data_IF_280066222845
#
_entry.id   IF_280066222845
#
_cell.length_a   1.000
_cell.length_b   1.000
_cell.length_c   1.000
_cell.angle_alpha   90.00
_cell.angle_beta   90.00
_cell.angle_gamma   90.00
#
_symmetry.space_group_name_H-M   'P 1'
#
loop_
_entity.id
_entity.type
_entity.pdbx_description
1 polymer ?
#
# COMPACT_ATOMS: atom_id res chain seq x y z
N UNK A 1 -0.12 -1.98 -6.15
CA UNK A 1 0.88 -1.16 -6.66
C UNK A 1 1.01 -0.01 -5.27
N UNK A 2 1.98 0.10 -5.08
CA UNK A 2 2.58 0.67 -4.39
C UNK A 2 3.61 2.59 -4.59
N UNK A 3 3.37 3.34 -4.11
CA UNK A 3 3.08 4.79 -5.13
C UNK A 3 3.47 5.97 -3.88
N UNK A 4 5.18 6.61 -4.20
CA UNK A 4 5.53 7.46 -3.52
C UNK A 4 4.64 9.12 -4.21
N UNK A 5 4.52 10.33 -3.47
CA UNK A 5 3.97 11.39 -3.70
C UNK A 5 5.02 12.70 -3.00
N UNK A 6 5.95 12.99 -3.92
CA UNK A 6 6.87 13.98 -3.29
C UNK A 6 5.64 15.14 -2.32
N UNK A 7 4.53 15.33 -2.09
CA UNK A 7 3.58 15.65 -1.41
C UNK A 7 2.37 14.91 -1.55
N UNK A 8 1.70 14.88 -0.10
CA UNK A 8 -0.01 14.70 -0.38
C UNK A 8 -1.19 15.87 -0.73
N UNK A 9 -0.52 17.03 -1.37
CA UNK A 9 -1.43 17.99 -1.63
C UNK A 9 -1.40 17.81 -3.07
N UNK A 10 -0.15 16.71 -3.81
CA UNK A 10 -0.19 16.41 -5.07
C UNK A 10 -0.66 15.03 -5.27
N UNK A 11 -0.72 14.32 -4.52
CA UNK A 11 -1.43 13.02 -4.62
C UNK A 11 -2.92 13.19 -4.39
N UNK A 12 -3.62 13.67 -3.25
CA UNK A 12 -5.26 14.72 -3.40
C UNK A 12 -5.42 15.07 -4.43
N UNK A 13 -4.82 16.25 -4.53
CA UNK A 13 -5.34 16.90 -6.37
C UNK A 13 -5.69 15.68 -7.45
N UNK A 14 -4.65 14.67 -7.62
CA UNK A 14 -4.83 13.78 -8.84
C UNK A 14 -5.72 12.74 -8.57
N UNK A 15 -6.20 12.27 -7.37
CA UNK A 15 -6.82 11.71 -6.72
C UNK A 15 -8.19 12.08 -6.78
N UNK A 16 -8.82 13.19 -6.29
CA UNK A 16 -9.73 14.06 -6.91
C UNK A 16 -10.21 14.31 -8.08
N UNK A 17 -8.68 14.71 -8.97
CA UNK A 17 -9.22 14.63 -10.68
C UNK A 17 -9.73 13.39 -11.08
N UNK A 18 -9.36 12.16 -11.42
CA UNK A 18 -9.47 11.41 -11.57
C UNK A 18 -10.65 11.03 -11.06
N UNK A 19 -11.57 10.62 -9.65
CA UNK A 19 -13.10 10.50 -9.48
C UNK A 19 -13.31 11.68 -10.16
N UNK A 20 -13.17 12.80 -10.15
CA UNK A 20 -13.99 13.81 -11.10
C UNK A 20 -13.95 13.73 -12.13
N UNK A 21 -13.48 12.88 -12.91
CA UNK A 21 -13.53 12.84 -14.53
C UNK A 21 -13.50 11.27 -14.83
N UNK A 22 -13.77 10.53 -13.86
CA UNK A 22 -14.35 8.82 -13.70
C UNK A 22 -13.42 8.38 -14.70
N UNK A 23 -12.73 8.31 -14.25
CA UNK A 23 -11.33 6.97 -15.03
C UNK A 23 -10.81 5.77 -13.88
N UNK A 24 -11.66 5.55 -14.19
CA UNK A 24 -12.04 3.57 -13.81
C UNK A 24 -11.67 2.67 -14.74
N UNK A 25 -11.10 1.59 -14.04
CA UNK A 25 -11.04 0.19 -14.54
C UNK A 25 -11.95 -0.42 -13.90
N UNK A 26 -12.81 -1.28 -15.34
CA UNK A 26 -14.08 -2.09 -14.57
C UNK A 26 -15.00 -1.75 -13.39
N UNK A 27 -15.35 -0.59 -13.61
CA UNK A 27 -15.87 0.30 -12.55
C UNK A 27 -15.27 0.74 -11.53
N UNK A 28 -13.96 0.40 -10.72
CA UNK A 28 -12.94 0.80 -9.86
C UNK A 28 -12.01 2.05 -10.00
N UNK A 29 -11.94 2.99 -9.49
CA UNK A 29 -11.10 3.35 -8.88
C UNK A 29 -9.12 3.36 -8.37
N UNK A 30 -8.22 3.22 -9.45
CA UNK A 30 -7.31 2.64 -9.30
C UNK A 30 -6.04 4.25 -8.72
N UNK A 31 -5.12 4.24 -7.77
CA UNK A 31 -4.34 4.68 -7.54
C UNK A 31 -3.40 4.59 -8.83
N UNK A 32 -3.11 4.04 -9.76
CA UNK A 32 -2.11 3.99 -10.74
C UNK A 32 -3.18 4.69 -12.16
N UNK A 33 -4.84 5.24 -11.49
CA UNK A 33 -4.85 6.29 -12.89
C UNK A 33 -4.73 7.18 -13.77
N UNK A 34 -3.82 7.80 -11.70
CA UNK A 34 -3.38 9.54 -11.60
C UNK A 34 -2.25 9.53 -12.55
N UNK A 35 -1.77 8.44 -12.99
CA UNK A 35 -0.20 8.88 -14.01
C UNK A 35 -0.61 9.50 -15.44
N UNK A 36 -2.02 9.16 -16.10
CA UNK A 36 -1.95 10.08 -17.08
C UNK A 36 -2.08 10.89 -17.18
N UNK A 37 -3.14 11.61 -16.56
CA UNK A 37 -3.24 13.23 -16.03
C UNK A 37 -1.50 13.99 -15.62
N UNK A 38 -1.44 13.05 -14.57
CA UNK A 38 0.16 13.76 -13.83
C UNK A 38 1.12 14.26 -15.33
N UNK A 39 0.89 13.27 -16.40
CA UNK A 39 2.00 13.13 -16.94
C UNK A 39 1.80 14.23 -18.32
N UNK A 40 0.29 14.40 -18.51
CA UNK A 40 -0.09 15.30 -19.21
C UNK A 40 -0.15 17.07 -18.57
N UNK A 41 -0.27 16.86 -17.23
CA UNK A 41 0.41 18.07 -17.01
C UNK A 41 1.89 18.52 -16.27
N UNK A 42 2.76 17.79 -17.53
CA UNK A 42 4.15 17.63 -16.95
C UNK A 42 4.80 17.26 -15.97
N UNK A 43 4.36 16.42 -14.85
CA UNK A 43 4.97 15.90 -14.09
C UNK A 43 5.58 14.66 -13.98
N UNK A 44 6.80 14.47 -13.36
CA UNK A 44 7.61 13.33 -13.87
C UNK A 44 7.67 12.31 -13.05
N UNK A 45 7.03 11.56 -13.78
CA UNK A 45 6.61 10.11 -13.08
C UNK A 45 7.69 9.08 -13.42
N UNK A 46 8.31 8.49 -12.45
CA UNK A 46 9.45 7.68 -12.00
C UNK A 46 8.86 6.01 -12.03
N UNK A 47 9.22 4.86 -12.70
CA UNK A 47 8.80 3.52 -12.89
C UNK A 47 10.27 3.41 -11.97
N UNK A 48 10.02 2.81 -10.56
CA UNK A 48 11.30 1.79 -10.14
C UNK A 48 11.03 0.32 -10.42
N UNK A 49 11.48 -0.40 -10.86
CA UNK A 49 11.17 -1.63 -11.06
C UNK A 49 11.66 -2.41 -10.10
N UNK A 50 10.86 -3.74 -9.76
CA UNK A 50 10.66 -4.46 -8.70
C UNK A 50 11.73 -5.53 -9.52
N UNK A 51 12.94 -6.09 -8.72
CA UNK A 51 13.39 -7.32 -9.48
C UNK A 51 12.23 -8.65 -9.12
N UNK A 52 12.30 -8.22 -7.75
CA UNK A 52 10.91 -9.43 -7.24
C UNK A 52 9.69 -8.66 -6.73
N UNK A 53 8.45 -9.30 -7.05
CA UNK A 53 7.44 -8.61 -6.73
C UNK A 53 6.05 -9.85 -6.01
N UNK A 54 5.92 -10.15 -5.19
CA UNK A 54 4.79 -10.83 -4.81
C UNK A 54 3.60 -10.36 -3.91
N UNK A 55 2.41 -11.27 -4.81
CA UNK A 55 0.82 -10.63 -4.94
C UNK A 55 0.61 -11.82 -4.09
N UNK A 56 -0.68 -11.09 -2.99
CA UNK A 56 -1.17 -11.76 -1.52
C UNK A 56 -2.97 -12.06 -2.13
N UNK A 57 -3.18 -11.53 -3.61
CA UNK A 57 -4.55 -11.33 -3.44
C UNK A 57 -5.52 -11.96 -3.66
N UNK A 58 -5.09 -12.95 -4.12
CA UNK A 58 -5.97 -14.06 -4.34
C UNK A 58 -5.63 -15.27 -2.39
N UNK A 59 -6.28 -16.57 -3.08
CA UNK A 59 -5.45 -17.57 -1.93
C UNK A 59 -4.51 -18.21 -2.90
N UNK A 60 -4.87 -18.77 -4.03
CA UNK A 60 -2.93 -19.23 -4.92
C UNK A 60 -2.22 -18.72 -4.34
N UNK A 61 -2.15 -17.09 -4.85
CA UNK A 61 -0.49 -16.29 -4.29
C UNK A 61 -0.21 -16.62 -2.75
N UNK A 62 -1.55 -16.44 -2.35
CA UNK A 62 -0.53 -16.61 -0.65
C UNK A 62 -0.26 -17.57 -0.66
N UNK A 63 -0.73 -19.05 -0.82
CA UNK A 63 -0.05 -20.54 -1.16
C UNK A 63 1.64 -20.27 -1.95
N UNK A 64 1.78 -19.86 -2.64
CA UNK A 64 2.77 -19.69 -3.51
C UNK A 64 3.67 -19.13 -2.64
N UNK A 65 3.46 -17.86 -2.37
CA UNK A 65 4.32 -17.04 -1.33
C UNK A 65 4.58 -17.79 -0.31
N UNK A 66 3.68 -18.33 0.51
CA UNK A 66 3.93 -18.99 2.05
C UNK A 66 5.49 -20.08 1.88
N UNK A 67 4.83 -20.98 0.91
CA UNK A 67 5.87 -21.57 0.39
C UNK A 67 7.51 -21.45 0.04
N UNK A 68 7.42 -19.97 -0.83
CA UNK A 68 8.48 -19.59 -1.15
C UNK A 68 9.49 -18.65 0.05
N UNK A 69 7.96 -18.32 1.12
CA UNK A 69 9.11 -17.59 2.44
C UNK A 69 9.60 -18.64 3.61
N UNK A 70 8.78 -19.80 3.47
CA UNK A 70 9.69 -20.77 4.08
C UNK A 70 10.87 -21.05 3.69
N UNK A 71 10.78 -21.02 2.56
CA UNK A 71 11.81 -21.76 1.97
C UNK A 71 13.39 -20.29 2.01
N UNK A 72 13.02 -19.14 1.75
CA UNK A 72 13.98 -18.02 1.90
C UNK A 72 14.34 -17.41 3.31
N UNK A 73 13.17 -17.53 4.72
CA UNK A 73 13.74 -17.66 5.63
C UNK A 73 14.74 -18.30 6.13
N UNK A 74 14.98 -19.52 5.47
CA UNK A 74 16.63 -20.53 5.95
C UNK A 74 17.63 -20.08 5.02
N UNK A 75 17.66 -18.79 4.17
CA UNK A 75 18.52 -18.30 3.49
C UNK A 75 18.71 -17.10 3.43
N UNK A 76 18.20 -16.62 3.51
CA UNK A 76 18.01 -15.18 4.07
C UNK A 76 18.17 -13.75 5.29
N UNK A 77 18.84 -13.03 5.92
CA UNK A 77 18.49 -12.49 6.71
C UNK A 77 17.75 -11.05 6.33
N UNK A 78 16.86 -10.83 6.81
CA UNK A 78 15.91 -9.90 6.60
C UNK A 78 16.58 -8.18 6.78
N UNK A 79 16.92 -7.94 6.16
CA UNK A 79 17.51 -6.74 5.65
C UNK A 79 16.63 -5.73 6.62
N UNK A 80 17.03 -4.42 7.03
CA UNK A 80 15.92 -3.30 7.79
C UNK A 80 15.54 -2.78 6.69
N UNK A 81 14.19 -2.52 6.61
CA UNK A 81 13.36 -1.25 5.57
C UNK A 81 14.01 0.42 5.74
N UNK A 82 14.22 0.73 4.34
CA UNK A 82 14.89 2.78 4.66
C UNK A 82 13.66 3.14 5.38
N UNK A 83 13.90 3.74 5.64
CA UNK A 83 13.41 5.27 6.35
C UNK A 83 13.04 6.54 6.05
N UNK A 84 12.30 7.35 5.67
CA UNK A 84 11.96 8.62 5.20
C UNK A 84 11.21 9.51 6.16
N UNK A 85 11.19 10.58 5.74
CA UNK A 85 10.19 11.70 6.28
C UNK A 85 8.39 11.69 5.50
N UNK A 86 7.96 11.71 6.55
CA UNK A 86 5.87 11.81 5.88
C UNK A 86 5.15 11.11 6.46
N UNK A 87 4.29 10.47 5.13
CA UNK A 87 3.57 9.66 5.89
C UNK A 87 3.37 7.94 4.97
N UNK A 88 3.22 6.55 5.50
CA UNK A 88 2.60 5.94 4.92
C UNK A 88 1.67 5.69 5.10
N UNK A 89 0.76 5.17 4.00
CA UNK A 89 -1.17 5.41 3.85
C UNK A 89 -0.71 4.22 3.51
N UNK A 90 -1.86 2.87 4.61
CA UNK A 90 -2.41 1.42 3.85
C UNK A 90 -4.02 1.65 4.24
N UNK A 91 -4.66 1.88 3.00
CA UNK A 91 -5.69 1.21 2.71
C UNK A 91 -6.43 0.21 2.76
N UNK A 92 -7.36 0.13 3.89
CA UNK A 92 -7.92 -1.41 4.28
C UNK A 92 -9.84 -1.42 4.26
N UNK A 93 -10.17 -1.01 3.44
CA UNK A 93 -11.07 -0.77 3.45
C UNK A 93 -12.32 -2.07 2.71
N UNK A 94 -11.77 -2.60 1.81
CA UNK A 94 -12.14 -3.18 0.70
C UNK A 94 -12.91 -4.84 1.78
N UNK A 95 -13.06 -5.42 1.12
CA UNK A 95 -14.40 -6.75 1.76
C UNK A 95 -13.71 -7.73 1.40
N UNK A 96 -12.51 -8.15 0.98
CA UNK A 96 -11.69 -8.95 0.60
C UNK A 96 -12.64 -10.41 0.18
N UNK A 97 -13.62 -10.31 -0.75
CA UNK A 97 -14.49 -10.87 -1.22
C UNK A 97 -13.90 -12.28 -2.07
N UNK A 98 -12.75 -12.40 -2.53
CA UNK A 98 -11.89 -13.70 -2.93
C UNK A 98 -12.06 -14.08 -2.03
N UNK A 99 -11.39 -14.41 -0.64
CA UNK A 99 -11.06 -15.34 0.17
C UNK A 99 -12.20 -15.29 0.41
N UNK A 100 -13.37 -14.26 0.70
CA UNK A 100 -14.44 -15.50 1.40
C UNK A 100 -15.05 -16.22 0.19
N UNK A 101 -15.16 -16.11 -0.81
CA UNK A 101 -15.92 -17.25 -1.71
C UNK A 101 -14.66 -18.35 -1.57
N UNK A 102 -13.52 -18.51 -1.11
CA UNK A 102 -12.67 -19.83 -0.57
C UNK A 102 -12.90 -20.01 0.62
N UNK A 103 -13.79 -19.68 1.33
CA UNK A 103 -14.29 -19.97 2.76
C UNK A 103 -13.59 -19.57 3.97
N UNK A 104 -12.46 -18.56 3.67
CA UNK A 104 -12.02 -17.64 4.85
C UNK A 104 -12.99 -17.01 5.44
N UNK A 105 -12.75 -17.15 6.98
CA UNK A 105 -13.90 -16.40 8.14
C UNK A 105 -12.84 -15.38 8.73
N UNK A 106 -11.49 -15.53 8.61
CA UNK A 106 -10.82 -14.11 9.24
C UNK A 106 -10.93 -12.79 7.44
N UNK A 107 -11.09 -11.91 8.43
CA UNK A 107 -11.01 -10.56 7.34
C UNK A 107 -9.25 -10.29 6.73
N UNK A 108 -9.56 -9.74 5.20
CA UNK A 108 -8.46 -10.17 4.70
C UNK A 108 -7.07 -9.65 5.59
N UNK A 109 -6.96 -8.53 6.02
CA UNK A 109 -5.93 -7.95 6.88
C UNK A 109 -5.25 -9.02 7.40
N UNK A 110 -6.25 -9.86 8.15
CA UNK A 110 -5.94 -10.93 9.82
C UNK A 110 -5.51 -12.31 9.14
N UNK A 111 -6.02 -12.47 7.73
CA UNK A 111 -5.45 -13.77 7.26
C UNK A 111 -3.83 -13.67 7.63
N UNK A 112 -3.33 -14.93 8.49
CA UNK A 112 -2.03 -15.38 8.10
C UNK A 112 -0.64 -15.51 7.02
N UNK A 113 -0.08 -14.76 7.13
CA UNK A 113 0.87 -14.79 6.20
C UNK A 113 2.44 -15.07 6.71
N UNK A 114 3.19 -16.24 6.28
CA UNK A 114 4.26 -16.01 7.34
C UNK A 114 4.23 -15.83 8.70
N UNK A 115 3.49 -16.70 9.57
CA UNK A 115 2.81 -16.87 10.96
C UNK A 115 2.50 -15.19 11.65
N UNK A 116 2.24 -13.93 10.92
CA UNK A 116 1.77 -12.91 11.06
C UNK A 116 0.16 -12.01 10.27
N UNK A 117 -0.41 -11.20 10.79
CA UNK A 117 -1.46 -10.88 9.86
C UNK A 117 -0.52 -10.36 8.57
N UNK A 118 -1.59 -10.76 7.56
CA UNK A 118 -1.27 -10.21 6.21
C UNK A 118 -0.91 -8.84 5.99
N UNK A 119 -1.53 -8.11 6.29
CA UNK A 119 -1.43 -6.67 6.29
C UNK A 119 -0.07 -6.04 7.19
N UNK A 120 0.07 -7.06 8.36
CA UNK A 120 1.70 -6.90 9.35
C UNK A 120 2.85 -7.22 8.46
N UNK A 121 2.55 -8.03 8.05
CA UNK A 121 3.50 -8.78 6.36
C UNK A 121 3.90 -7.45 5.83
N UNK A 122 2.65 -6.81 5.32
CA UNK A 122 3.26 -6.33 3.81
C UNK A 122 4.04 -4.80 4.35
N UNK A 123 3.18 -4.63 5.90
CA UNK A 123 4.05 -3.35 6.23
C UNK A 123 5.54 -3.35 6.40
N UNK A 124 5.61 -4.35 6.70
CA UNK A 124 7.70 -4.60 7.05
C UNK A 124 8.01 -4.14 5.98
N UNK A 125 8.22 -4.88 4.62
CA UNK A 125 8.18 -4.54 3.47
C UNK A 125 8.54 -3.32 3.07
N UNK A 126 7.41 -2.63 3.73
CA UNK A 126 7.48 -1.16 3.50
C UNK A 126 8.47 -0.46 3.78
N UNK A 127 8.65 1.09 3.04
CA UNK A 127 9.59 1.64 3.81
C UNK A 127 9.42 2.30 5.71
N UNK A 128 9.69 2.79 6.64
CA UNK A 128 9.47 3.04 7.81
C UNK A 128 9.18 4.70 7.65
N UNK A 129 8.31 5.26 7.96
CA UNK A 129 7.96 6.79 7.97
C UNK A 129 7.51 7.25 9.47
N UNK A 130 7.47 8.53 9.51
CA UNK A 130 7.54 9.12 10.82
C UNK A 130 5.60 9.01 11.17
N UNK A 131 5.10 8.80 10.32
CA UNK A 131 3.38 8.67 10.75
C UNK A 131 3.15 7.42 9.77
N UNK A 132 2.76 6.48 9.86
CA UNK A 132 1.89 5.17 9.78
C UNK A 132 0.30 5.61 9.69
N UNK A 133 -0.40 6.02 8.50
CA UNK A 133 -1.42 5.73 8.42
C UNK A 133 -2.78 4.59 8.13
N UNK A 134 -3.35 4.03 9.16
CA UNK A 134 -3.58 2.87 8.48
C UNK A 134 -5.58 3.38 8.37
N UNK A 135 -5.86 2.57 7.67
CA UNK A 135 -7.50 3.60 6.22
C UNK A 135 -8.47 2.01 6.87
N UNK A 136 -9.39 2.10 7.94
CA UNK A 136 -9.90 0.68 8.14
C UNK A 136 -11.79 1.08 8.26
N UNK A 137 -12.32 0.36 7.87
CA UNK A 137 -13.73 0.41 7.73
C UNK A 137 -14.17 0.05 9.00
N UNK A 138 -15.48 1.22 9.33
CA UNK A 138 -15.90 0.99 10.90
C UNK A 138 -16.48 -0.69 11.36
N UNK A 139 -16.93 -1.22 10.06
CA UNK A 139 -17.71 -2.44 10.42
C UNK A 139 -16.74 -3.76 10.09
N UNK A 140 -15.48 -4.18 9.78
CA UNK A 140 -14.13 -4.52 9.60
C UNK A 140 -14.42 -5.51 11.01
N UNK A 141 -14.37 -7.05 10.78
CA UNK A 141 -14.31 -7.70 11.75
C UNK A 141 -12.78 -7.80 12.82
N UNK A 142 -12.27 -8.02 13.51
CA UNK A 142 -10.86 -7.74 14.06
C UNK A 142 -10.45 -6.60 14.55
N UNK A 143 -11.35 -5.41 14.11
CA UNK A 143 -10.98 -3.85 14.17
C UNK A 143 -10.14 -3.67 14.81
N UNK A 144 -10.05 -3.69 16.25
CA UNK A 144 -9.29 -3.49 17.55
C UNK A 144 -8.44 -4.53 17.90
N UNK A 145 -8.52 -5.74 17.23
CA UNK A 145 -7.16 -6.25 16.95
C UNK A 145 -6.12 -5.77 16.02
N UNK A 146 -6.68 -5.45 14.87
CA UNK A 146 -5.45 -4.94 14.21
C UNK A 146 -5.32 -3.73 14.66
N UNK A 147 -5.95 -2.88 15.19
CA UNK A 147 -5.52 -1.58 15.69
C UNK A 147 -4.15 -1.95 17.02
N UNK A 148 -4.52 -3.04 17.76
CA UNK A 148 -3.75 -3.30 18.56
C UNK A 148 -2.49 -3.30 18.19
N UNK A 149 -2.25 -4.76 16.76
CA UNK A 149 -1.28 -5.12 16.23
C UNK A 149 -0.41 -4.05 15.86
N UNK A 150 -1.17 -2.90 15.21
CA UNK A 150 -0.54 -1.87 14.26
C UNK A 150 0.39 -1.28 15.35
N UNK A 151 -0.39 -1.12 16.69
CA UNK A 151 -0.05 -0.31 17.88
C UNK A 151 1.23 -0.31 18.44
N UNK A 152 1.18 -2.27 18.70
CA UNK A 152 2.46 -2.86 18.78
C UNK A 152 3.75 -2.73 18.14
N UNK A 153 3.79 -2.71 16.43
CA UNK A 153 4.62 -2.31 15.67
C UNK A 153 4.88 -1.61 15.61
N UNK A 154 4.42 -0.19 15.66
CA UNK A 154 4.47 1.85 15.36
C UNK A 154 3.41 2.01 16.09
N UNK A 155 4.25 2.36 17.27
CA UNK A 155 3.52 2.79 18.75
C UNK A 155 3.05 4.35 18.24
N UNK A 156 3.33 4.77 16.88
CA UNK A 156 3.04 6.53 16.01
C UNK A 156 1.98 6.42 15.36
N UNK A 157 1.26 5.01 15.16
CA UNK A 157 0.26 4.37 14.37
C UNK A 157 -0.99 5.48 14.18
N UNK A 158 -1.39 5.74 13.40
CA UNK A 158 -2.89 6.66 13.42
C UNK A 158 -4.09 5.85 12.69
N UNK A 159 -5.21 6.20 12.79
CA UNK A 159 -6.33 5.40 12.45
C UNK A 159 -7.32 6.40 11.41
N UNK A 160 -7.92 6.02 10.56
CA UNK A 160 -9.05 6.80 9.66
C UNK A 160 -9.78 5.63 9.72
N UNK A 161 -11.08 5.86 10.67
CA UNK A 161 -12.10 4.60 10.53
C UNK A 161 -13.10 5.62 9.27
N UNK A 162 -13.34 4.71 8.44
CA UNK A 162 -14.94 5.26 7.75
C UNK A 162 -16.01 4.25 8.12
N UNK A 163 -17.01 5.12 7.85
CA UNK A 163 -18.25 4.14 8.10
C UNK A 163 -18.94 3.64 7.00
N UNK A 164 -18.44 3.94 5.51
CA UNK A 164 -18.84 3.03 4.49
C UNK A 164 -17.80 2.36 3.68
N UNK A 165 -18.14 1.91 2.73
CA UNK A 165 -16.99 1.55 1.49
C UNK A 165 -16.79 2.71 0.27
N UNK A 166 -15.74 2.79 0.12
CA UNK A 166 -15.29 3.50 -0.77
C UNK A 166 -15.65 3.15 -2.40
N UNK A 167 -15.29 3.78 -3.37
CA UNK A 167 -15.87 3.83 -4.64
C UNK A 167 -13.82 3.07 -5.37
N UNK A 168 -13.07 2.59 -4.24
CA UNK A 168 -11.50 1.92 -4.66
C UNK A 168 -10.56 2.56 -3.79
N UNK A 169 -9.39 2.26 -4.24
CA UNK A 169 -8.28 2.50 -3.11
C UNK A 169 -8.06 4.01 -3.30
N UNK A 170 -7.98 4.78 -4.57
CA UNK A 170 -8.17 6.27 -4.40
C UNK A 170 -9.20 7.09 -3.89
N UNK A 171 -10.27 6.33 -3.97
CA UNK A 171 -11.40 7.11 -3.09
C UNK A 171 -10.99 7.24 -1.40
N UNK A 172 -10.55 5.76 -1.13
CA UNK A 172 -10.25 6.07 0.15
C UNK A 172 -9.09 6.70 0.82
N UNK A 173 -7.79 6.50 -0.25
CA UNK A 173 -6.61 7.55 0.08
C UNK A 173 -7.28 8.86 0.53
N UNK A 174 -8.34 9.48 -0.64
CA UNK A 174 -8.55 11.01 -0.16
C UNK A 174 -9.54 10.88 1.38
N UNK A 175 -10.18 10.16 1.39
CA UNK A 175 -10.57 10.42 2.47
C UNK A 175 -9.91 10.47 3.91
N UNK A 176 -8.95 9.43 3.89
CA UNK A 176 -8.39 8.63 4.44
C UNK A 176 -7.20 9.86 5.00
N UNK A 177 -6.63 10.35 4.21
CA UNK A 177 -5.58 11.73 4.25
C UNK A 177 -5.95 12.50 4.77
N UNK A 178 -6.79 12.63 5.76
CA UNK A 178 -7.58 14.12 6.09
C UNK A 178 -6.89 14.12 7.78
N UNK A 179 -5.86 15.16 8.19
CA UNK A 179 -5.69 15.68 8.92
C UNK A 179 -3.70 15.06 8.90
N UNK A 180 -3.20 14.23 7.26
CA UNK A 180 -2.10 14.24 6.88
C UNK A 180 -1.75 15.71 7.29
N UNK A 181 -0.13 15.64 7.16
CA UNK A 181 0.36 16.69 6.61
C UNK A 181 0.80 16.85 5.55
N UNK A 182 0.10 17.16 4.35
CA UNK A 182 -0.21 17.10 2.94
C UNK A 182 1.34 17.78 2.18
N UNK A 183 2.02 18.18 3.18
CA UNK A 183 2.80 19.16 1.93
C UNK A 183 4.09 18.09 2.02
N UNK A 184 4.17 16.94 2.86
CA UNK A 184 5.50 16.06 3.11
C UNK A 184 5.13 14.84 2.14
N UNK A 185 6.03 14.01 1.79
CA UNK A 185 6.04 12.92 1.21
C UNK A 185 5.02 11.84 1.44
N UNK A 186 4.73 11.01 0.81
CA UNK A 186 3.78 10.33 1.20
C UNK A 186 3.57 8.71 0.26
N UNK A 187 3.97 7.49 1.36
CA UNK A 187 4.07 6.19 0.24
C UNK A 187 2.43 5.59 0.58
N UNK A 188 1.89 5.12 -0.27
CA UNK A 188 0.51 4.62 -0.38
C UNK A 188 0.84 2.97 -1.18
N UNK A 189 0.50 2.55 -0.29
CA UNK A 189 0.73 0.77 -0.45
C UNK A 189 -0.63 -0.07 -0.42
N UNK A 190 -0.43 -0.82 -0.53
CA UNK A 190 -1.70 -2.32 -0.33
C UNK A 190 -1.53 -3.12 0.73
N UNK A 191 -2.40 -3.76 1.54
CA UNK A 191 -2.08 -4.40 2.75
C UNK A 191 -2.04 -5.96 2.24
N UNK A 192 -1.45 -6.17 1.18
CA UNK A 192 -1.50 -7.66 0.24
C UNK A 192 -0.54 -7.60 -0.66
N UNK A 193 0.93 -6.90 -0.77
CA UNK A 193 1.44 -7.28 -1.41
C UNK A 193 2.85 -6.93 -0.47
N UNK A 194 3.73 -8.53 -0.47
CA UNK A 194 5.24 -7.97 -0.38
C UNK A 194 5.96 -7.92 -1.87
N UNK A 195 7.25 -7.17 -1.08
CA UNK A 195 8.45 -6.46 -2.14
C UNK A 195 9.80 -6.89 -0.97
N UNK A 196 10.46 -7.14 -2.15
CA UNK A 196 11.96 -7.10 -1.88
C UNK A 196 12.74 -6.54 -2.77
N UNK A 197 13.46 -5.16 -2.55
CA UNK A 197 13.83 -4.09 -3.17
C UNK A 197 15.45 -3.54 -2.63
N UNK A 198 16.23 -3.53 -3.84
CA UNK A 198 17.23 -2.46 -2.75
C UNK A 198 17.05 -1.61 -2.33
N UNK A 199 17.09 -1.36 -0.56
CA UNK A 199 16.63 -0.14 0.02
C UNK A 199 17.86 1.37 -0.19
N UNK A 200 18.97 1.13 -0.60
CA UNK A 200 19.60 1.93 -1.18
C UNK A 200 19.11 2.88 -2.40
N UNK A 201 18.94 1.93 -3.28
CA UNK A 201 18.53 2.48 -4.40
C UNK A 201 17.50 3.34 -4.42
N UNK A 202 16.34 2.85 -3.65
CA UNK A 202 15.38 3.36 -3.57
C UNK A 202 15.30 4.69 -2.65
N UNK A 203 16.04 4.95 -1.70
CA UNK A 203 17.04 6.15 -1.19
C UNK A 203 17.46 6.92 -1.58
N UNK A 204 17.93 7.06 -2.62
CA UNK A 204 19.18 7.79 -3.83
C UNK A 204 18.10 8.13 -4.43
N UNK A 205 16.78 7.03 -5.19
CA UNK A 205 15.52 8.02 -6.24
C UNK A 205 15.26 8.82 -5.49
N UNK A 206 14.91 9.05 -3.51
CA UNK A 206 13.66 9.87 -3.20
C UNK A 206 14.79 11.43 -2.87
N UNK A 207 15.97 11.73 -2.67
CA UNK A 207 17.00 12.23 -2.96
C UNK A 207 16.79 13.39 -4.66
N UNK A 208 16.55 12.58 -5.25
CA UNK A 208 16.55 13.27 -6.55
C UNK A 208 15.48 14.15 -7.03
N UNK A 209 15.72 15.49 -6.92
CA UNK A 209 15.07 16.61 -7.31
C UNK A 209 14.04 16.84 -8.19
N UNK A 210 14.27 16.01 -9.39
CA UNK A 210 13.23 15.86 -10.64
C UNK A 210 12.30 14.87 -10.50
N UNK A 211 12.57 13.80 -9.22
CA UNK A 211 11.51 12.91 -9.47
C UNK A 211 10.27 13.19 -8.59
N UNK A 212 9.39 13.15 -9.06
CA UNK A 212 7.69 14.06 -8.73
C UNK A 212 7.38 12.16 -7.69
N UNK A 213 7.27 11.18 -8.34
CA UNK A 213 6.65 10.08 -7.77
C UNK A 213 7.39 8.67 -8.30
N UNK A 214 7.40 8.26 -7.39
CA UNK A 214 7.99 6.01 -7.48
C UNK A 214 6.96 5.15 -7.08
N UNK A 215 7.15 4.43 -8.26
CA UNK A 215 5.99 3.71 -8.32
C UNK A 215 7.22 1.83 -8.28
N UNK A 216 6.62 1.50 -7.69
CA UNK A 216 7.00 0.04 -7.62
C UNK A 216 6.28 -0.80 -8.50
N UNK A 217 6.92 -1.42 -9.60
CA UNK A 217 6.54 -2.21 -10.59
C UNK A 217 7.59 -3.13 -10.65
N UNK A 218 6.80 -4.99 -11.09
CA UNK A 218 7.16 -5.54 -11.47
C UNK A 218 6.90 -6.22 -13.03
N UNK A 219 7.74 -6.49 -13.73
CA UNK A 219 7.69 -7.25 -15.36
C UNK A 219 7.55 -8.81 -14.68
N UNK A 220 6.29 -9.05 -16.20
CA UNK A 220 5.88 -9.98 -16.43
C UNK A 220 5.04 -10.43 -15.13
N UNK A 221 3.96 -10.10 -14.40
CA UNK A 221 2.96 -9.99 -13.70
C UNK A 221 1.84 -9.74 -14.66
N UNK A 222 0.50 -10.58 -15.11
CA UNK A 222 -0.41 -10.06 -15.60
C UNK A 222 -1.26 -9.30 -15.02
N UNK A 223 -1.40 -7.58 -14.57
CA UNK A 223 -2.01 -6.73 -13.63
C UNK A 223 -3.62 -7.51 -13.74
#
# INVERSE_FOLDING_TARGET
GTYYFKSGRLMRYYFERCVAEGLTVGGEYYASMVYKPMMQDGLNVQVYELGHFMQWGVPSDLEEYSYWSDTFRLILNEGTAPTHKGSLMLPMVGLGSRFQKEGYEVPKPLIPVSGRPMSVQALMDLPQTDCQRFILRKDILGREQLKKVFHDISPLSTFSILDHMTDGQASTCVEGSVGLNIDEPVTIAACDNGMIYDASTFQSLMELDDIDVIVWGARGYPG
#
